data_IF_014796814228
#
_entry.id   IF_014796814228
#
_cell.length_a   1.000
_cell.length_b   1.000
_cell.length_c   1.000
_cell.angle_alpha   90.00
_cell.angle_beta   90.00
_cell.angle_gamma   90.00
#
_symmetry.space_group_name_H-M   'P 1'
#
loop_
_entity.id
_entity.type
_entity.pdbx_description
1 polymer ?
#
# COMPACT_ATOMS: atom_id res chain seq x y z
N UNK A 1 -17.19 -21.24 -5.65
CA UNK A 1 -18.48 -20.57 -4.89
C UNK A 1 -18.55 -19.58 -5.75
N UNK A 2 -19.53 -19.67 -6.17
CA UNK A 2 -20.37 -18.05 -6.44
C UNK A 2 -20.87 -17.44 -5.05
N UNK A 3 -21.36 -15.90 -4.68
CA UNK A 3 -21.22 -15.11 -3.77
C UNK A 3 -22.36 -14.54 -4.93
N UNK A 4 -23.15 -14.07 -3.99
CA UNK A 4 -24.52 -13.14 -4.72
C UNK A 4 -24.31 -12.03 -4.15
N UNK A 5 -24.43 -11.03 -5.31
CA UNK A 5 -24.17 -9.69 -4.96
C UNK A 5 -24.72 -8.78 -4.01
N UNK A 6 -25.76 -8.85 -3.60
CA UNK A 6 -26.09 -8.69 -2.29
C UNK A 6 -25.10 -8.97 -1.36
N UNK A 7 -24.36 -9.54 -1.17
CA UNK A 7 -23.25 -10.24 0.19
C UNK A 7 -21.94 -9.64 -0.06
N UNK A 8 -21.98 -8.77 -1.15
CA UNK A 8 -20.57 -8.14 -1.54
C UNK A 8 -20.54 -6.88 -0.88
N UNK A 9 -20.06 -6.16 -0.23
CA UNK A 9 -19.84 -4.77 0.18
C UNK A 9 -18.64 -3.99 -0.64
N UNK A 10 -18.74 -2.88 -0.99
CA UNK A 10 -17.85 -2.28 -1.42
C UNK A 10 -16.59 -2.00 -0.23
N UNK A 11 -15.39 -2.17 -0.50
CA UNK A 11 -14.41 -1.16 0.05
C UNK A 11 -14.67 0.52 0.58
N UNK A 12 -14.94 1.31 -0.57
CA UNK A 12 -15.69 2.28 -0.20
C UNK A 12 -17.02 2.72 0.03
N UNK A 13 -17.43 1.55 0.47
CA UNK A 13 -19.51 1.95 1.22
C UNK A 13 -19.12 1.98 3.11
N UNK A 14 -17.79 1.71 3.03
CA UNK A 14 -17.40 1.37 4.69
C UNK A 14 -17.02 3.14 5.03
N UNK A 15 -16.89 3.13 6.32
CA UNK A 15 -16.54 4.48 6.84
C UNK A 15 -15.21 4.51 6.81
N UNK A 16 -14.74 6.02 5.26
CA UNK A 16 -13.46 6.47 5.17
C UNK A 16 -12.97 7.61 6.32
N UNK A 17 -11.45 7.08 6.78
CA UNK A 17 -10.74 8.00 7.13
C UNK A 17 -9.81 8.61 6.32
N UNK A 18 -9.77 10.04 6.31
CA UNK A 18 -8.61 11.17 5.82
C UNK A 18 -7.63 11.09 6.03
N UNK A 19 -6.93 11.30 5.25
CA UNK A 19 -5.40 11.61 6.11
C UNK A 19 -4.60 12.21 5.58
N UNK A 20 -3.32 13.04 6.58
CA UNK A 20 -2.85 14.18 6.50
C UNK A 20 -1.04 13.93 6.44
N UNK A 21 -1.14 14.35 4.64
CA UNK A 21 0.65 14.63 4.41
C UNK A 21 1.13 15.31 5.74
N UNK A 22 2.26 14.38 6.22
CA UNK A 22 2.83 15.28 7.09
C UNK A 22 4.27 15.38 7.05
N UNK A 23 5.18 15.69 6.16
CA UNK A 23 6.69 15.49 5.79
C UNK A 23 6.63 13.99 4.67
N UNK A 24 7.30 13.36 4.94
CA UNK A 24 7.44 11.96 4.22
C UNK A 24 6.33 10.89 4.89
N UNK A 25 5.25 11.77 6.02
CA UNK A 25 4.53 10.28 6.07
C UNK A 25 2.73 10.73 6.09
N UNK A 26 2.42 10.21 5.39
CA UNK A 26 0.65 10.07 5.61
C UNK A 26 0.04 9.76 6.90
N UNK A 27 -0.63 10.56 7.58
CA UNK A 27 -1.31 9.91 9.13
C UNK A 27 -2.68 10.00 8.71
N UNK A 28 -2.95 8.73 9.27
CA UNK A 28 -4.81 8.26 8.93
C UNK A 28 -4.87 8.32 10.46
N UNK A 29 -5.80 9.70 11.75
CA UNK A 29 -6.01 9.50 12.75
C UNK A 29 -7.57 9.70 12.94
N UNK A 30 -8.00 8.53 13.63
CA UNK A 30 -9.26 8.47 13.91
C UNK A 30 -9.63 7.67 15.58
N UNK A 31 -10.80 7.99 16.35
CA UNK A 31 -11.35 7.30 17.39
C UNK A 31 -10.51 5.88 17.89
N UNK A 32 -10.87 4.93 16.73
CA UNK A 32 -10.83 4.09 17.07
C UNK A 32 -9.36 3.20 16.25
N UNK A 33 -8.70 4.12 14.89
CA UNK A 33 -8.08 3.51 14.05
C UNK A 33 -6.78 4.94 13.87
N UNK A 34 -5.44 4.64 13.82
CA UNK A 34 -4.40 5.48 13.66
C UNK A 34 -3.34 4.80 12.70
N UNK A 35 -3.39 5.11 11.33
CA UNK A 35 -2.00 4.56 10.94
C UNK A 35 -1.18 5.40 10.13
N UNK A 36 -0.09 5.23 10.23
CA UNK A 36 0.78 6.03 9.69
C UNK A 36 1.75 5.74 8.52
N UNK A 37 1.64 5.87 7.62
CA UNK A 37 2.62 5.18 6.42
C UNK A 37 3.82 6.43 6.23
N UNK A 38 4.79 5.84 6.13
CA UNK A 38 5.99 6.68 6.07
C UNK A 38 6.75 6.27 4.54
N UNK A 39 7.33 6.96 3.19
CA UNK A 39 7.95 6.47 2.62
C UNK A 39 9.13 7.25 2.96
N UNK A 40 10.50 6.84 1.69
CA UNK A 40 11.66 7.46 1.52
C UNK A 40 12.40 7.09 0.44
N UNK A 41 13.33 8.01 0.09
CA UNK A 41 13.82 8.38 -1.52
C UNK A 41 14.24 6.60 -1.68
N UNK A 42 14.43 6.28 -2.77
CA UNK A 42 15.49 5.09 -2.90
C UNK A 42 16.61 5.65 -3.06
N UNK A 43 17.76 4.79 -2.74
CA UNK A 43 19.49 4.91 -2.83
C UNK A 43 20.04 3.69 -3.52
N UNK A 44 19.65 3.84 -4.86
CA UNK A 44 20.35 2.41 -6.17
C UNK A 44 21.43 2.28 -5.55
N UNK A 45 22.52 3.51 -5.08
CA UNK A 45 23.95 3.07 -4.91
C UNK A 45 24.07 2.49 -3.53
N UNK A 46 23.45 1.88 -2.93
CA UNK A 46 23.40 0.83 -2.14
C UNK A 46 22.59 -0.43 -1.78
N UNK A 47 22.62 -0.78 -3.25
CA UNK A 47 21.38 -1.92 -3.50
C UNK A 47 22.48 -2.56 -4.65
N UNK A 48 22.26 -3.76 -4.91
CA UNK A 48 22.34 -4.97 -6.13
C UNK A 48 21.26 -4.90 -6.77
N UNK A 49 21.33 -3.79 -8.48
CA UNK A 49 20.13 -3.91 -8.90
C UNK A 49 20.31 -5.26 -10.19
N UNK A 50 19.57 -5.76 -10.60
CA UNK A 50 19.69 -6.16 -12.07
C UNK A 50 18.17 -6.67 -12.74
N UNK A 51 18.19 -6.45 -13.86
CA UNK A 51 16.79 -6.98 -14.46
C UNK A 51 16.98 -8.39 -14.88
N UNK A 52 15.55 -9.08 -15.12
CA UNK A 52 15.19 -10.26 -15.56
C UNK A 52 14.07 -10.47 -16.65
N UNK A 53 14.17 -10.67 -17.79
CA UNK A 53 13.56 -10.79 -19.08
C UNK A 53 13.71 -9.63 -20.18
N UNK A 54 13.07 -9.64 -20.74
CA UNK A 54 13.40 -8.56 -22.03
C UNK A 54 12.04 -7.51 -22.06
N UNK A 55 12.26 -6.24 -23.02
CA UNK A 55 11.11 -5.62 -23.31
C UNK A 55 10.20 -5.26 -22.20
N UNK A 56 9.18 -5.34 -23.02
CA UNK A 56 8.00 -5.09 -21.99
C UNK A 56 7.54 -5.79 -20.68
N UNK A 57 8.34 -7.08 -20.65
CA UNK A 57 8.08 -7.77 -19.79
C UNK A 57 9.71 -7.41 -18.87
N UNK A 58 10.47 -6.43 -18.61
CA UNK A 58 11.63 -6.61 -18.21
C UNK A 58 11.23 -6.31 -16.15
N UNK A 59 11.83 -7.27 -15.39
CA UNK A 59 11.23 -7.24 -13.90
C UNK A 59 12.69 -6.73 -13.47
N UNK A 60 12.15 -6.34 -12.06
CA UNK A 60 13.42 -5.33 -11.25
C UNK A 60 13.35 -5.98 -10.39
N UNK A 61 15.27 -6.63 -10.12
CA UNK A 61 15.59 -7.48 -8.97
C UNK A 61 16.19 -6.19 -8.30
N UNK A 62 16.16 -6.20 -7.16
CA UNK A 62 16.75 -5.57 -5.81
C UNK A 62 17.34 -6.29 -4.69
N UNK A 63 18.46 -6.47 -4.94
CA UNK A 63 18.93 -7.55 -3.72
C UNK A 63 18.34 -8.88 -3.72
N UNK A 64 18.36 -9.56 -4.89
CA UNK A 64 17.79 -10.63 -5.51
C UNK A 64 15.98 -10.62 -4.86
N UNK A 65 15.38 -10.06 -4.84
CA UNK A 65 13.99 -9.58 -4.70
C UNK A 65 13.52 -9.06 -5.84
N UNK A 66 12.17 -9.83 -6.25
CA UNK A 66 11.40 -9.08 -7.49
C UNK A 66 10.77 -7.67 -6.58
N UNK A 67 10.64 -6.61 -7.28
CA UNK A 67 9.99 -5.82 -6.82
C UNK A 67 9.03 -4.95 -7.78
N UNK A 68 8.02 -4.63 -7.03
CA UNK A 68 6.54 -3.98 -7.99
C UNK A 68 7.19 -2.48 -8.47
N UNK A 69 6.77 -1.57 -9.01
CA UNK A 69 7.54 -0.35 -9.29
C UNK A 69 6.20 -0.25 -10.54
N UNK A 70 6.05 1.46 -10.26
CA UNK A 70 5.09 2.30 -11.07
C UNK A 70 5.56 3.21 -12.11
N UNK A 71 6.87 3.39 -12.63
CA UNK A 71 7.45 4.21 -13.60
C UNK A 71 8.27 3.09 -14.74
N UNK A 72 7.87 4.00 -15.90
CA UNK A 72 9.14 3.30 -16.84
C UNK A 72 10.98 4.16 -16.40
N UNK A 73 11.57 3.21 -16.18
CA UNK A 73 12.56 3.91 -16.92
C UNK A 73 14.09 4.57 -16.04
N UNK A 74 13.07 4.97 -14.53
CA UNK A 74 13.85 4.95 -13.21
C UNK A 74 13.95 4.76 -11.96
N UNK A 75 14.63 3.59 -11.34
CA UNK A 75 15.10 3.80 -9.27
C UNK A 75 14.55 4.73 -9.14
N UNK A 76 14.19 6.06 -9.23
CA UNK A 76 14.42 7.17 -8.13
C UNK A 76 13.49 7.58 -7.76
N UNK A 77 12.83 6.27 -7.22
CA UNK A 77 11.68 6.24 -6.86
C UNK A 77 11.58 6.42 -4.88
N UNK A 78 10.39 6.86 -4.51
CA UNK A 78 9.90 6.22 -3.08
C UNK A 78 9.28 5.55 -2.95
N UNK A 79 9.88 4.70 -1.87
CA UNK A 79 9.34 3.57 -1.27
C UNK A 79 9.17 3.63 0.25
N UNK A 80 8.28 2.43 0.70
CA UNK A 80 7.76 2.70 1.48
C UNK A 80 9.15 2.01 3.18
N UNK A 81 8.73 3.13 3.70
CA UNK A 81 9.92 2.84 4.97
C UNK A 81 9.20 2.05 5.59
N UNK A 82 7.90 2.40 6.25
CA UNK A 82 7.15 1.68 7.21
C UNK A 82 5.54 2.01 7.05
N UNK A 83 5.19 1.25 7.63
CA UNK A 83 3.49 1.01 7.86
C UNK A 83 2.92 0.31 8.92
N UNK A 84 3.11 1.54 9.91
CA UNK A 84 2.64 1.76 11.90
C UNK A 84 0.97 1.46 12.11
N UNK A 85 0.06 0.28 12.58
CA UNK A 85 -1.18 0.23 12.31
C UNK A 85 -1.01 -0.02 14.48
N UNK A 86 -2.67 1.24 14.54
CA UNK A 86 -3.21 1.15 15.82
C UNK A 86 -4.40 0.73 15.70
N UNK A 87 -5.23 0.11 16.06
CA UNK A 87 -6.74 -0.31 16.72
C UNK A 87 -7.04 0.04 18.00
N UNK A 88 -8.37 0.55 18.17
CA UNK A 88 -8.47 0.65 19.22
C UNK A 88 -7.61 0.34 20.62
N UNK A 89 -6.36 1.42 20.38
CA UNK A 89 -5.06 1.66 21.49
C UNK A 89 -4.28 0.71 21.39
N UNK A 90 -4.14 -0.54 20.11
CA UNK A 90 -3.63 -1.50 20.77
C UNK A 90 -2.72 -1.59 19.25
N UNK A 91 -1.35 -1.97 18.56
CA UNK A 91 -0.77 -1.77 18.00
C UNK A 91 -0.70 -3.29 16.84
N UNK A 92 -0.99 -3.08 15.85
CA UNK A 92 -0.94 -4.10 15.12
C UNK A 92 0.19 -4.23 14.06
N UNK A 93 0.88 -5.36 14.60
CA UNK A 93 2.31 -5.86 13.94
C UNK A 93 2.23 -6.04 12.28
N UNK A 94 2.77 -5.07 11.29
CA UNK A 94 2.48 -4.97 10.01
C UNK A 94 4.20 -5.62 9.49
N UNK A 95 4.15 -6.72 8.83
CA UNK A 95 5.41 -7.49 8.41
C UNK A 95 6.07 -7.06 7.36
N UNK A 96 7.28 -6.71 7.28
CA UNK A 96 8.07 -5.30 6.42
C UNK A 96 8.07 -6.16 5.13
N UNK A 97 7.98 -7.75 4.56
CA UNK A 97 7.29 -8.18 3.48
C UNK A 97 6.13 -8.08 3.07
N UNK A 98 5.07 -7.37 3.73
CA UNK A 98 3.84 -6.68 3.39
C UNK A 98 3.96 -5.25 2.55
N UNK A 99 5.41 -4.51 2.53
CA UNK A 99 5.09 -3.23 1.94
C UNK A 99 7.22 -3.04 1.59
N UNK A 100 7.91 -3.88 1.59
CA UNK A 100 9.02 -3.63 1.08
C UNK A 100 9.69 -3.68 -0.45
N UNK A 101 8.67 -4.36 -1.18
CA UNK A 101 9.72 -4.37 -2.14
C UNK A 101 8.01 -3.39 -2.87
N UNK A 102 7.34 -2.83 -2.59
CA UNK A 102 6.60 -1.82 -3.57
C UNK A 102 7.38 -0.39 -3.67
N UNK A 103 7.27 0.03 -4.65
CA UNK A 103 7.87 1.38 -5.44
C UNK A 103 7.23 2.16 -5.43
N UNK A 104 7.64 3.49 -6.34
CA UNK A 104 6.49 4.70 -7.11
C UNK A 104 5.56 5.47 -6.10
N UNK A 105 5.48 5.68 -4.41
CA UNK A 105 4.11 6.01 -3.25
C UNK A 105 4.14 7.77 -3.94
N UNK A 106 3.05 7.64 -4.35
CA UNK A 106 2.46 8.65 -4.43
C UNK A 106 1.12 9.25 -3.61
N UNK A 107 1.57 10.32 -2.79
CA UNK A 107 0.65 10.95 -1.44
C UNK A 107 -0.20 11.58 -2.41
N UNK A 108 -0.54 12.30 -3.36
CA UNK A 108 -0.90 13.38 -3.86
C UNK A 108 -2.39 13.17 -4.82
N UNK A 109 -2.30 11.99 -4.78
CA UNK A 109 -3.09 10.83 -5.44
C UNK A 109 -4.38 10.92 -4.52
N UNK A 110 -5.65 11.77 -4.92
CA UNK A 110 -6.87 11.33 -4.39
C UNK A 110 -7.49 10.20 -3.36
N UNK A 111 -7.19 9.01 -4.18
CA UNK A 111 -7.30 8.06 -3.67
C UNK A 111 -6.45 7.65 -2.72
N UNK A 112 -5.29 7.90 -2.64
CA UNK A 112 -4.29 7.84 -1.08
C UNK A 112 -4.69 8.42 -0.04
N UNK A 113 -5.85 9.33 0.01
CA UNK A 113 -6.02 10.01 1.14
C UNK A 113 -6.98 9.67 1.85
N UNK A 114 -7.22 8.10 1.52
CA UNK A 114 -8.66 7.59 2.33
C UNK A 114 -8.59 6.12 2.52
N UNK A 115 -8.29 5.82 3.76
CA UNK A 115 -8.66 4.38 4.60
C UNK A 115 -9.91 3.81 4.98
N UNK A 116 -10.51 2.68 4.58
CA UNK A 116 -12.30 2.84 4.98
C UNK A 116 -11.58 1.53 5.89
N UNK A 117 -12.59 1.72 7.31
CA UNK A 117 -12.90 0.90 7.80
C UNK A 117 -14.37 0.49 8.40
N UNK A 118 -14.17 -1.22 8.34
CA UNK A 118 -15.92 -2.07 8.69
C UNK A 118 -16.07 -2.09 9.65
N UNK A 119 -16.81 -1.16 10.56
CA UNK A 119 -17.03 -1.22 12.24
C UNK A 119 -17.63 -2.83 12.71
N UNK A 120 -18.26 -3.18 11.81
CA UNK A 120 -18.88 -4.37 12.03
C UNK A 120 -17.88 -5.63 11.87
N UNK A 121 -16.96 -5.67 10.80
CA UNK A 121 -16.27 -6.57 10.92
C UNK A 121 -15.03 -6.40 11.41
N UNK A 122 -14.60 -5.66 12.07
CA UNK A 122 -13.76 -5.03 12.76
C UNK A 122 -12.62 -4.78 11.58
N UNK A 123 -12.97 -4.52 10.76
CA UNK A 123 -11.95 -4.73 8.85
C UNK A 123 -11.09 -3.07 8.69
N UNK A 124 -10.05 -2.68 8.64
CA UNK A 124 -9.56 -2.00 7.97
C UNK A 124 -8.74 -2.56 6.82
N UNK A 125 -8.72 -1.46 5.85
CA UNK A 125 -8.42 -1.56 4.52
C UNK A 125 -7.54 -0.44 4.51
N UNK A 126 -6.25 -0.37 4.24
CA UNK A 126 -5.12 0.68 3.75
C UNK A 126 -5.27 0.30 2.05
N UNK A 127 -5.79 1.42 1.44
CA UNK A 127 -5.71 1.65 0.05
C UNK A 127 -4.72 2.50 -0.38
N UNK A 128 -3.73 2.25 -1.36
CA UNK A 128 -3.48 2.63 -1.94
C UNK A 128 -2.99 2.40 -3.63
N UNK A 129 -2.72 3.34 -4.42
CA UNK A 129 -2.19 3.63 -6.03
C UNK A 129 -1.13 4.11 -6.49
N UNK A 130 -0.46 3.28 -6.43
CA UNK A 130 0.72 4.13 -6.93
C UNK A 130 1.36 3.66 -8.23
N UNK A 131 2.50 4.45 -9.00
CA UNK A 131 2.95 4.21 -10.01
C UNK A 131 3.02 5.13 -10.98
N UNK A 132 2.84 5.65 -12.38
CA UNK A 132 2.68 6.35 -13.22
C UNK A 132 1.96 5.54 -14.51
N UNK A 133 0.98 6.29 -15.27
CA UNK A 133 0.90 6.08 -16.57
C UNK A 133 0.17 3.89 -16.61
N UNK A 134 0.75 3.34 -18.17
CA UNK A 134 0.58 1.94 -17.59
C UNK A 134 1.55 1.31 -16.97
N UNK A 135 2.37 1.30 -15.68
CA UNK A 135 2.98 0.99 -14.35
C UNK A 135 2.29 1.24 -13.36
N UNK A 136 0.90 1.62 -13.59
CA UNK A 136 0.34 2.45 -12.03
C UNK A 136 0.01 0.46 -11.92
N UNK A 137 -0.17 0.82 -10.04
CA UNK A 137 -1.05 -0.52 -9.30
C UNK A 137 -1.41 0.00 -8.41
N UNK A 138 -2.44 -0.99 -7.64
CA UNK A 138 -2.91 -0.69 -6.49
C UNK A 138 -2.57 -1.98 -5.59
N UNK A 139 -2.64 -1.39 -4.51
CA UNK A 139 -2.45 -2.21 -3.09
C UNK A 139 -3.49 -2.31 -2.21
N UNK A 140 -3.91 -3.22 -1.84
CA UNK A 140 -4.88 -2.74 -0.49
C UNK A 140 -4.60 -3.69 0.47
N UNK A 141 -4.08 -3.54 1.68
CA UNK A 141 -3.30 -4.02 2.82
C UNK A 141 -4.44 -4.32 3.90
N UNK A 142 -5.19 -5.89 4.46
CA UNK A 142 -6.26 -5.89 4.85
C UNK A 142 -5.66 -6.40 6.71
N UNK A 143 -6.13 -5.30 7.40
CA UNK A 143 -6.46 -5.70 8.86
C UNK A 143 -7.52 -6.34 9.44
N UNK A 144 -8.08 -7.47 9.98
CA UNK A 144 -9.07 -7.75 10.63
C UNK A 144 -8.53 -7.66 12.17
N UNK A 145 -9.49 -7.98 13.16
CA UNK A 145 -9.73 -7.86 14.56
C UNK A 145 -8.49 -7.68 14.99
N UNK A 146 -7.96 -6.41 14.35
CA UNK A 146 -6.46 -6.11 15.28
C UNK A 146 -5.49 -6.60 15.08
N UNK A 147 -5.23 -8.14 13.54
CA UNK A 147 -4.31 -8.82 12.99
C UNK A 147 -4.06 -8.70 11.56
N UNK A 148 -2.80 -8.22 10.93
CA UNK A 148 -2.48 -8.44 9.29
C UNK A 148 -2.93 -9.48 8.84
N UNK A 149 -3.82 -9.31 7.95
CA UNK A 149 -4.34 -10.89 7.36
C UNK A 149 -3.36 -10.85 6.16
N UNK A 150 -3.20 -9.86 4.83
CA UNK A 150 -3.24 -10.19 3.66
C UNK A 150 -2.80 -8.83 3.19
N UNK A 151 -2.20 -8.85 1.80
CA UNK A 151 -2.23 -7.35 0.77
C UNK A 151 -2.72 -7.96 -0.37
N UNK A 152 -3.47 -7.24 -0.76
CA UNK A 152 -3.45 -7.18 -2.61
C UNK A 152 -3.50 -6.54 -3.61
N UNK A 153 -2.65 -6.76 -4.81
CA UNK A 153 -2.14 -6.17 -5.58
C UNK A 153 -2.70 -6.29 -6.77
N UNK A 154 -3.06 -5.27 -7.49
CA UNK A 154 -3.48 -5.58 -8.85
C UNK A 154 -3.53 -3.99 -9.32
N UNK A 155 -3.97 -4.37 -11.12
CA UNK A 155 -4.09 -2.99 -11.89
C UNK A 155 -5.02 -2.09 -11.27
N UNK A 156 -5.36 -0.70 -10.86
CA UNK A 156 -6.08 0.41 -10.95
C UNK A 156 -6.98 -0.05 -11.76
N UNK A 157 -8.22 0.30 -11.27
CA UNK A 157 -10.07 0.17 -11.11
C UNK A 157 -10.06 1.74 -12.37
#
# INVERSE_FOLDING_TARGET
GYVHQSRLKKIFDFRAIEGKVQGNSLVFDDKDVKVTITKQKFDKTKHKITKKGQGSYEQLIIDGKEIIYGESGSLTQDHYKSITVTMKGKNVPIPKSAYDDLHGILYDRYLNRFIYYDEEAEALYIYAVNGEAGLAYQVCWQIVKGEYKTRIIGEPL
#
